data_IF_103739833169
#
_entry.id   IF_103739833169
#
_cell.length_a   1.000
_cell.length_b   1.000
_cell.length_c   1.000
_cell.angle_alpha   90.00
_cell.angle_beta   90.00
_cell.angle_gamma   90.00
#
_symmetry.space_group_name_H-M   'P 1'
#
loop_
_entity.id
_entity.type
_entity.pdbx_description
1 polymer ?
#
# COMPACT_ATOMS: atom_id res chain seq x y z
N UNK A 1 -6.43 -3.73 26.93
CA UNK A 1 -6.31 -2.81 25.62
C UNK A 1 -7.66 -3.17 24.39
N UNK A 2 -8.04 -2.26 23.72
CA UNK A 2 -8.72 -2.33 22.54
C UNK A 2 -7.90 -1.58 21.46
N UNK A 3 -7.80 -2.51 20.20
CA UNK A 3 -7.69 -1.33 18.65
C UNK A 3 -8.66 -1.44 18.48
N UNK A 4 -9.03 0.20 17.87
CA UNK A 4 -9.50 0.55 16.88
C UNK A 4 -8.97 1.19 15.65
N UNK A 5 -9.42 0.05 14.41
CA UNK A 5 -8.81 1.20 13.48
C UNK A 5 -9.77 2.14 12.83
N UNK A 6 -9.42 3.28 12.10
CA UNK A 6 -10.39 4.06 11.71
C UNK A 6 -10.76 3.45 10.09
N UNK A 7 -10.01 2.90 9.30
CA UNK A 7 -10.34 2.19 8.84
C UNK A 7 -9.99 0.75 8.28
N UNK A 8 -11.23 -0.30 8.66
CA UNK A 8 -10.77 -2.16 7.86
C UNK A 8 -10.41 -2.23 6.42
N UNK A 9 -10.01 -1.24 5.48
CA UNK A 9 -9.86 -1.36 4.63
C UNK A 9 -8.78 -0.38 4.03
N UNK A 10 -7.78 -0.58 3.55
CA UNK A 10 -6.69 0.34 2.58
C UNK A 10 -6.96 -0.02 0.95
N UNK A 11 -7.65 1.28 0.60
CA UNK A 11 -7.83 1.39 -0.89
C UNK A 11 -6.57 1.81 -1.34
N UNK A 12 -5.56 1.49 -2.41
CA UNK A 12 -4.73 2.24 -3.24
C UNK A 12 -5.15 2.76 -4.10
N UNK A 13 -6.60 2.37 -4.32
CA UNK A 13 -7.37 2.68 -5.76
C UNK A 13 -6.75 2.12 -6.99
N UNK A 14 -6.51 3.34 -7.94
CA UNK A 14 -6.18 2.75 -9.30
C UNK A 14 -5.04 3.32 -9.50
N UNK A 15 -3.92 2.25 -9.49
CA UNK A 15 -2.45 3.20 -9.66
C UNK A 15 -1.41 2.95 -10.83
N UNK A 16 -0.60 3.34 -10.90
CA UNK A 16 0.43 2.56 -12.01
C UNK A 16 1.45 1.70 -11.69
N UNK A 17 1.93 1.13 -12.30
CA UNK A 17 3.31 -0.01 -11.95
C UNK A 17 4.00 0.65 -11.16
N UNK A 18 5.13 0.21 -10.59
CA UNK A 18 6.18 1.12 -10.00
C UNK A 18 5.58 1.91 -9.32
N UNK A 19 4.44 2.78 -9.15
CA UNK A 19 3.97 3.76 -8.31
C UNK A 19 4.31 3.95 -6.70
N UNK A 20 3.98 4.87 -6.21
CA UNK A 20 4.18 4.68 -4.50
C UNK A 20 3.22 3.48 -3.91
N UNK A 21 4.19 2.88 -3.72
CA UNK A 21 3.69 1.64 -2.55
C UNK A 21 3.46 2.07 -1.18
N UNK A 22 3.13 3.26 -0.90
CA UNK A 22 3.32 2.79 0.27
C UNK A 22 1.50 3.98 0.82
N UNK A 23 1.03 2.80 1.76
CA UNK A 23 -0.36 3.83 2.49
C UNK A 23 -0.40 3.82 3.77
N UNK A 24 -1.22 4.36 4.31
CA UNK A 24 -0.78 4.56 5.76
C UNK A 24 -2.20 4.77 6.71
N UNK A 25 -2.44 3.27 7.83
CA UNK A 25 -3.87 3.19 8.44
C UNK A 25 -3.52 3.68 9.85
N UNK A 26 -4.24 4.58 10.11
CA UNK A 26 -4.69 4.85 11.61
C UNK A 26 -5.38 3.99 12.15
N UNK A 27 -4.81 4.00 13.48
CA UNK A 27 -5.62 2.79 14.85
C UNK A 27 -5.43 3.72 15.80
N UNK A 28 -6.42 3.67 16.82
CA UNK A 28 -6.54 4.10 18.01
C UNK A 28 -6.79 2.56 19.08
N UNK A 29 -5.44 3.17 20.09
CA UNK A 29 -5.91 2.30 21.40
C UNK A 29 -7.51 2.77 22.13
N UNK A 30 -8.33 2.23 22.08
CA UNK A 30 -9.65 2.91 23.03
C UNK A 30 -10.18 2.09 24.16
N UNK A 31 -9.05 1.45 24.35
CA UNK A 31 -8.87 0.24 25.67
C UNK A 31 -8.12 1.02 26.87
N UNK A 32 -8.01 0.36 27.98
CA UNK A 32 -7.54 1.22 29.33
C UNK A 32 -6.64 0.46 29.46
N UNK A 33 -5.99 -0.16 28.57
CA UNK A 33 -4.43 -0.88 29.14
C UNK A 33 -3.59 -0.79 28.05
N UNK A 34 -1.99 -0.43 27.80
CA UNK A 34 -0.99 -0.17 26.64
C UNK A 34 -1.63 -1.36 25.48
N UNK A 35 -1.48 -1.20 24.54
CA UNK A 35 -1.85 -2.27 23.25
C UNK A 35 -0.41 -2.05 22.81
N UNK A 36 -0.30 -3.42 22.89
CA UNK A 36 1.34 -4.11 21.90
C UNK A 36 0.65 -5.10 20.68
N UNK A 37 1.55 -4.42 19.72
CA UNK A 37 1.32 -5.28 18.15
C UNK A 37 2.08 -6.10 18.46
N UNK A 38 2.44 -7.82 18.50
CA UNK A 38 2.77 -8.55 18.53
C UNK A 38 3.09 -9.26 16.75
N UNK A 39 2.33 -9.46 16.22
CA UNK A 39 2.43 -9.52 14.75
C UNK A 39 1.35 -8.73 13.86
N UNK A 40 1.57 -8.50 12.34
CA UNK A 40 1.14 -8.08 11.53
C UNK A 40 1.53 -8.81 10.70
N UNK A 41 0.88 -9.46 9.23
CA UNK A 41 0.92 -10.09 8.13
C UNK A 41 0.05 -9.89 7.20
N UNK A 42 0.87 -9.64 6.12
CA UNK A 42 0.40 -9.71 4.60
C UNK A 42 -0.48 -11.65 4.17
N UNK A 43 -1.67 -11.48 4.10
CA UNK A 43 -1.65 -13.00 3.48
C UNK A 43 -0.80 -13.93 2.27
N UNK A 44 -0.28 -12.62 1.03
CA UNK A 44 0.91 -12.97 0.64
C UNK A 44 2.48 -12.15 0.81
N UNK A 45 3.30 -12.47 0.19
CA UNK A 45 4.86 -11.87 0.66
C UNK A 45 4.49 -10.63 -0.45
N UNK A 46 3.40 -10.10 -0.78
CA UNK A 46 3.55 -8.82 -1.46
C UNK A 46 3.02 -7.31 -0.90
N UNK A 47 2.61 -7.72 0.12
CA UNK A 47 1.82 -6.76 1.34
C UNK A 47 2.62 -6.64 3.45
N UNK A 48 3.39 -5.94 2.94
CA UNK A 48 4.53 -6.01 3.84
C UNK A 48 3.67 -4.54 5.16
N UNK A 49 3.60 -4.79 5.98
CA UNK A 49 2.91 -3.84 7.09
C UNK A 49 4.39 -3.25 7.73
N UNK A 50 4.35 -2.38 8.21
CA UNK A 50 5.29 -1.73 9.40
C UNK A 50 4.64 -0.74 10.08
N UNK A 51 4.83 -1.29 11.63
CA UNK A 51 3.81 -0.97 12.67
C UNK A 51 4.99 -0.60 13.65
N UNK A 52 4.53 0.46 14.96
CA UNK A 52 5.13 0.81 16.37
C UNK A 52 5.56 -0.28 16.94
N UNK A 53 6.36 -0.76 17.70
CA UNK A 53 7.36 -1.80 18.49
C UNK A 53 6.72 -1.63 19.02
N UNK A 54 6.65 -0.08 19.90
CA UNK A 54 6.50 0.35 21.35
C UNK A 54 5.14 0.25 21.65
N UNK A 55 4.36 0.19 22.96
CA UNK A 55 3.38 0.12 23.51
C UNK A 55 2.58 1.77 23.23
N UNK A 56 1.33 1.23 22.70
CA UNK A 56 0.14 2.37 22.38
C UNK A 56 -0.64 2.80 23.75
N UNK A 57 -0.41 3.72 24.26
CA UNK A 57 -1.17 4.47 25.77
C UNK A 57 -2.87 4.01 25.24
N UNK A 58 -3.47 3.93 26.01
CA UNK A 58 -4.81 4.27 26.18
C UNK A 58 -5.31 5.89 25.35
N UNK A 59 -6.15 5.86 24.80
CA UNK A 59 -6.43 7.14 23.63
C UNK A 59 -5.35 7.70 22.92
N UNK A 60 -4.07 6.83 22.63
CA UNK A 60 -3.30 7.40 21.68
C UNK A 60 -3.88 6.78 20.36
N UNK A 61 -3.42 7.58 19.53
CA UNK A 61 -3.50 7.16 17.90
C UNK A 61 -2.28 6.77 17.49
N UNK A 62 -1.90 5.96 16.84
CA UNK A 62 -0.96 5.47 16.08
C UNK A 62 -0.69 5.07 14.15
N UNK A 63 0.03 4.69 14.03
CA UNK A 63 -0.03 4.28 12.54
C UNK A 63 0.36 3.43 12.30
N UNK A 64 -0.01 2.86 11.12
CA UNK A 64 0.48 1.33 10.32
C UNK A 64 0.99 1.60 8.83
N UNK A 65 1.99 1.49 8.61
CA UNK A 65 2.61 1.55 6.83
C UNK A 65 2.52 0.63 6.23
N UNK A 66 1.34 0.37 5.28
CA UNK A 66 1.00 -0.84 4.49
C UNK A 66 1.90 -0.42 3.14
N UNK A 67 3.02 -1.19 2.80
CA UNK A 67 3.43 -1.23 2.05
C UNK A 67 3.08 -2.75 1.31
N UNK A 68 2.68 -2.27 -0.25
CA UNK A 68 2.05 -3.07 -1.60
C UNK A 68 3.07 -3.33 -2.52
N UNK A 69 3.13 -4.53 -2.82
CA UNK A 69 4.24 -4.63 -4.49
C UNK A 69 3.51 -4.02 -5.73
N UNK A 70 3.51 -3.00 -6.20
CA UNK A 70 3.01 -2.62 -7.75
C UNK A 70 3.61 -2.55 -8.79
N UNK A 71 4.21 -4.00 -8.70
CA UNK A 71 4.98 -4.39 -9.85
C UNK A 71 3.77 -5.08 -10.22
N UNK A 72 2.80 -5.91 -9.85
CA UNK A 72 1.88 -6.58 -10.27
C UNK A 72 0.78 -6.10 -10.80
N UNK A 73 0.96 -6.12 -12.47
CA UNK A 73 -0.45 -5.16 -13.06
C UNK A 73 -1.89 -6.09 -12.51
N UNK A 74 -2.87 -5.28 -12.42
CA UNK A 74 -4.50 -6.06 -12.27
C UNK A 74 -4.81 -5.79 -10.77
N UNK A 75 -6.18 -6.27 -10.65
CA UNK A 75 -7.37 -5.88 -9.66
C UNK A 75 -6.44 -6.84 -8.49
N UNK A 76 -6.21 -6.28 -6.93
CA UNK A 76 -5.92 -6.85 -5.94
C UNK A 76 -6.79 -6.84 -5.01
N UNK A 77 -6.99 -7.82 -3.92
CA UNK A 77 -7.44 -7.93 -2.87
C UNK A 77 -6.55 -8.76 -1.61
N UNK A 78 -6.05 -8.25 -0.42
CA UNK A 78 -5.13 -8.89 0.04
C UNK A 78 -5.84 -8.87 1.54
N UNK A 79 -5.31 -8.90 2.37
CA UNK A 79 -5.59 -8.91 3.92
C UNK A 79 -4.24 -8.93 4.53
N UNK A 80 -4.07 -8.35 5.51
CA UNK A 80 -3.17 -8.22 6.62
C UNK A 80 -3.84 -8.51 8.15
N UNK A 81 -3.36 -9.17 9.07
CA UNK A 81 -3.88 -10.08 9.91
C UNK A 81 -2.91 -9.64 10.79
N UNK A 82 -3.36 -8.49 11.80
CA UNK A 82 -2.82 -8.21 13.08
C UNK A 82 -3.40 -9.07 14.31
N UNK A 83 -2.10 -9.46 15.23
CA UNK A 83 -2.36 -10.05 16.26
C UNK A 83 -1.36 -8.94 16.87
N UNK A 84 -2.28 -8.91 18.16
CA UNK A 84 -2.26 -8.03 19.80
C UNK A 84 -1.97 -8.17 20.60
N UNK A 85 -2.19 -7.94 21.85
CA UNK A 85 -2.33 -8.68 23.35
C UNK A 85 -3.76 -8.07 23.68
N UNK A 86 -4.33 -7.52 22.69
CA UNK A 86 -6.01 -7.12 22.96
C UNK A 86 -6.20 -8.90 23.30
N UNK A 87 -7.48 -9.36 24.02
CA UNK A 87 -8.37 -10.75 24.63
C UNK A 87 -9.33 -10.45 23.04
N UNK A 88 -8.93 -11.42 22.46
CA UNK A 88 -10.23 -12.12 21.25
C UNK A 88 -8.98 -12.14 20.35
N UNK A 89 -10.29 -12.60 18.85
CA UNK A 89 -9.57 -12.89 17.18
C UNK A 89 -8.61 -11.98 16.94
N UNK A 90 -7.33 -12.02 15.84
CA UNK A 90 -6.81 -10.79 15.54
C UNK A 90 -7.22 -10.30 14.42
N UNK A 91 -6.92 -8.85 14.60
CA UNK A 91 -7.92 -8.03 13.58
C UNK A 91 -7.33 -8.18 12.14
N UNK A 92 -8.01 -8.22 11.72
CA UNK A 92 -8.28 -7.81 9.70
C UNK A 92 -8.17 -7.10 9.21
N UNK A 93 -7.71 -6.37 8.10
CA UNK A 93 -7.87 -5.10 7.39
C UNK A 93 -7.38 -5.43 5.75
N UNK A 94 -8.89 -5.26 5.46
CA UNK A 94 -8.61 -5.54 4.03
C UNK A 94 -7.40 -4.37 2.90
N UNK A 95 -7.05 -4.91 2.13
CA UNK A 95 -6.32 -3.80 0.95
C UNK A 95 -6.25 -4.52 0.05
N UNK A 96 -7.06 -3.10 -0.96
CA UNK A 96 -7.72 -3.38 -2.47
C UNK A 96 -6.99 -2.42 -3.54
N UNK A 97 -6.92 -2.86 -4.35
CA UNK A 97 -6.48 -1.82 -5.98
C UNK A 97 -6.59 -2.19 -6.72
N UNK A 98 -6.35 -1.35 -8.11
CA UNK A 98 -5.83 -1.85 -9.38
C UNK A 98 -4.41 -1.20 -9.76
N UNK A 99 -3.67 -2.18 -10.26
CA UNK A 99 -2.34 -1.53 -11.06
C UNK A 99 -2.78 -1.60 -12.08
N UNK A 100 -2.45 -0.31 -12.82
CA UNK A 100 -2.42 -0.35 -14.57
C UNK A 100 -0.86 -0.68 -15.32
N UNK A 101 -0.99 -0.98 -16.21
CA UNK A 101 0.33 -1.11 -17.03
C UNK A 101 0.36 0.58 -16.88
N UNK A 102 1.75 0.32 -17.13
CA UNK A 102 2.30 1.86 -17.59
C UNK A 102 1.92 2.14 -18.78
N UNK A 103 1.27 3.43 -19.27
CA UNK A 103 0.82 4.10 -20.40
C UNK A 103 2.34 4.50 -20.73
N UNK A 104 2.86 3.52 -21.66
CA UNK A 104 4.23 3.82 -22.38
C UNK A 104 3.40 5.36 -23.50
N UNK A 105 3.75 6.32 -22.42
CA UNK A 105 3.52 7.44 -23.84
C UNK A 105 4.60 7.78 -24.80
N UNK A 106 4.06 7.29 -25.66
CA UNK A 106 4.54 7.04 -27.25
C UNK A 106 5.45 8.24 -27.52
N UNK A 107 6.39 8.67 -27.12
CA UNK A 107 7.35 9.15 -27.72
C UNK A 107 8.90 8.40 -27.74
N UNK A 108 9.26 8.71 -29.54
CA UNK A 108 9.73 9.81 -30.34
C UNK A 108 8.99 8.85 -31.63
N UNK A 109 8.61 9.48 -32.31
CA UNK A 109 9.10 9.07 -33.77
C UNK A 109 10.20 9.46 -34.35
N UNK A 110 11.21 8.99 -34.46
CA UNK A 110 12.75 9.35 -35.28
C UNK A 110 12.15 9.83 -36.38
N UNK A 111 11.84 11.62 -36.72
CA UNK A 111 11.27 12.04 -37.51
C UNK A 111 12.10 13.69 -37.57
N UNK A 112 13.29 13.31 -37.58
CA UNK A 112 13.78 14.68 -38.75
C UNK A 112 15.25 13.98 -38.88
N UNK A 113 15.55 13.78 -40.65
CA UNK A 113 16.53 13.66 -41.07
C UNK A 113 16.44 14.30 -42.46
N UNK A 114 16.79 14.96 -43.07
CA UNK A 114 16.90 15.96 -44.26
C UNK A 114 16.54 15.57 -45.25
N UNK A 115 15.78 16.58 -46.10
CA UNK A 115 15.65 17.05 -47.45
C UNK A 115 17.36 17.14 -47.62
N UNK A 116 17.66 16.40 -48.76
CA UNK A 116 18.76 17.21 -49.62
C UNK A 116 18.26 16.62 -50.86
N UNK A 117 17.92 17.62 -51.97
CA UNK A 117 18.02 17.78 -53.12
C UNK A 117 19.25 18.00 -53.91
N UNK A 118 20.06 17.58 -55.17
CA UNK A 118 20.71 18.09 -56.03
C UNK A 118 19.90 17.41 -57.03
N UNK A 119 19.36 18.39 -58.09
CA UNK A 119 20.45 19.03 -59.26
C UNK A 119 21.27 17.55 -59.81
N UNK A 120 20.61 17.41 -60.81
CA UNK A 120 20.36 17.54 -62.41
C UNK A 120 21.46 17.51 -63.47
N UNK A 121 20.68 16.99 -64.75
CA UNK A 121 21.43 16.74 -65.96
C UNK A 121 20.93 16.50 -66.80
#
# INVERSE_FOLDING_TARGET
>A
PIMTFEAMEVDYGVIEKDSEPLRVLNFTNTGTEPLVIKNARGSCGCTVPVWPKEPIMPGQTNKIEVRYATNRIGKFSKKITFTTNEAGDPKVVKVLGKVLKPEESQGVPAGDNSLIKPGGE
#
